data_IF_026932115989
#
_entry.id   IF_026932115989
#
_cell.length_a   1.000
_cell.length_b   1.000
_cell.length_c   1.000
_cell.angle_alpha   90.00
_cell.angle_beta   90.00
_cell.angle_gamma   90.00
#
_symmetry.space_group_name_H-M   'P 1'
#
loop_
_entity.id
_entity.type
_entity.pdbx_description
1 polymer ?
#
# COMPACT_ATOMS: atom_id res chain seq x y z
N UNK A 1 -10.60 -27.55 16.20
CA UNK A 1 -11.86 -27.47 16.45
C UNK A 1 -12.40 -26.50 15.51
N UNK A 2 -12.56 -26.90 13.88
CA UNK A 2 -13.37 -26.16 13.23
C UNK A 2 -14.96 -25.53 13.56
N UNK A 3 -14.87 -24.01 13.78
CA UNK A 3 -16.65 -23.78 14.13
C UNK A 3 -16.99 -23.63 12.97
N UNK A 4 -18.56 -24.03 13.29
CA UNK A 4 -18.81 -24.10 11.92
C UNK A 4 -19.97 -22.57 11.83
N UNK A 5 -19.87 -21.87 11.16
CA UNK A 5 -20.43 -20.89 10.74
C UNK A 5 -21.73 -20.67 9.96
N UNK A 6 -23.16 -20.67 10.89
CA UNK A 6 -24.33 -20.59 10.55
C UNK A 6 -25.02 -19.23 10.45
N UNK A 7 -25.65 -18.33 9.10
CA UNK A 7 -25.93 -17.29 9.73
C UNK A 7 -27.18 -17.62 8.52
N UNK A 8 -27.92 -16.59 8.96
CA UNK A 8 -29.44 -16.15 7.67
C UNK A 8 -29.83 -15.19 7.85
N UNK A 9 -30.14 -14.54 7.08
CA UNK A 9 -30.74 -13.16 7.11
C UNK A 9 -31.76 -13.41 5.96
N UNK A 10 -32.98 -12.15 6.02
CA UNK A 10 -33.61 -11.52 4.93
C UNK A 10 -33.24 -10.53 4.48
N UNK A 11 -33.46 -10.14 2.95
CA UNK A 11 -32.89 -9.34 2.21
C UNK A 11 -34.15 -8.09 2.89
N UNK A 12 -33.55 -6.84 3.02
CA UNK A 12 -34.74 -5.84 3.56
C UNK A 12 -35.06 -5.20 2.27
N UNK A 13 -36.32 -4.91 2.39
CA UNK A 13 -36.71 -4.27 0.60
C UNK A 13 -35.87 -3.29 -0.31
N UNK A 14 -35.22 -2.08 0.81
CA UNK A 14 -34.30 -1.28 0.39
C UNK A 14 -33.18 -1.82 -0.10
N UNK A 15 -32.80 -3.05 0.32
CA UNK A 15 -32.01 -3.40 -0.41
C UNK A 15 -31.97 -4.09 -1.60
N UNK A 16 -32.84 -4.54 -1.72
CA UNK A 16 -33.56 -5.20 -3.09
C UNK A 16 -33.24 -4.45 -4.24
N UNK A 17 -32.77 -5.42 -5.67
CA UNK A 17 -32.21 -4.58 -6.78
C UNK A 17 -30.67 -4.64 -6.63
N UNK A 18 -29.88 -4.83 -5.76
CA UNK A 18 -28.83 -5.06 -5.13
C UNK A 18 -28.04 -6.30 -5.74
N UNK A 19 -26.85 -6.06 -6.07
CA UNK A 19 -25.97 -7.21 -6.04
C UNK A 19 -25.58 -7.88 -4.54
N UNK A 20 -25.90 -9.79 -5.03
CA UNK A 20 -25.46 -10.15 -3.83
C UNK A 20 -24.38 -9.89 -3.57
N UNK A 21 -23.51 -10.16 -3.89
CA UNK A 21 -21.90 -9.59 -2.94
C UNK A 21 -22.13 -8.75 -2.10
N UNK A 22 -22.96 -7.46 -2.77
CA UNK A 22 -22.85 -6.28 -1.83
C UNK A 22 -23.63 -6.13 -0.88
N UNK A 23 -25.29 -7.12 -1.18
CA UNK A 23 -26.29 -7.13 0.48
C UNK A 23 -25.65 -8.31 1.17
N UNK A 24 -25.39 -9.45 0.87
CA UNK A 24 -24.32 -10.47 1.88
C UNK A 24 -24.02 -9.39 3.00
N UNK A 25 -22.37 -8.20 2.61
CA UNK A 25 -21.57 -7.96 2.76
C UNK A 25 -21.93 -6.57 4.05
N UNK A 26 -23.67 -6.47 3.79
CA UNK A 26 -24.18 -5.51 4.88
C UNK A 26 -24.97 -6.24 5.49
N UNK A 27 -25.27 -7.49 5.48
CA UNK A 27 -26.22 -8.31 6.51
C UNK A 27 -25.08 -9.33 6.90
N UNK A 28 -23.99 -9.28 6.79
CA UNK A 28 -23.20 -9.92 7.72
C UNK A 28 -21.94 -9.57 7.69
N UNK A 29 -22.16 -8.34 8.56
CA UNK A 29 -20.91 -7.32 8.61
C UNK A 29 -19.72 -7.64 8.80
N UNK A 30 -19.83 -9.06 10.13
CA UNK A 30 -18.28 -9.38 10.77
C UNK A 30 -17.85 -10.43 9.65
N UNK A 31 -18.15 -10.45 7.89
CA UNK A 31 -17.36 -10.87 7.05
C UNK A 31 -16.83 -10.23 5.91
N UNK A 32 -15.72 -9.85 5.86
CA UNK A 32 -15.20 -9.03 4.14
C UNK A 32 -15.99 -9.60 3.37
N UNK A 33 -16.06 -8.45 2.72
CA UNK A 33 -17.05 -8.86 0.86
C UNK A 33 -16.50 -9.71 0.23
N UNK A 34 -15.08 -10.08 -0.03
CA UNK A 34 -14.14 -11.04 -0.66
C UNK A 34 -14.09 -12.26 -0.40
N UNK A 35 -14.68 -12.70 1.24
CA UNK A 35 -14.70 -13.92 1.58
C UNK A 35 -15.98 -14.08 1.26
N UNK A 36 -17.04 -13.15 1.69
CA UNK A 36 -18.52 -13.85 1.65
C UNK A 36 -18.56 -13.83 -0.23
N UNK A 37 -17.85 -13.42 -1.11
CA UNK A 37 -17.82 -13.40 -2.40
C UNK A 37 -17.32 -15.05 -2.69
N UNK A 38 -16.43 -15.60 -2.21
CA UNK A 38 -15.58 -16.80 -2.23
C UNK A 38 -16.97 -17.56 -1.89
N UNK A 39 -17.77 -17.26 -0.70
CA UNK A 39 -18.87 -18.62 -0.40
C UNK A 39 -19.79 -18.76 -1.08
N UNK A 40 -20.12 -17.64 -1.51
CA UNK A 40 -21.53 -17.62 -2.55
C UNK A 40 -20.58 -18.54 -3.44
N UNK A 41 -19.53 -18.43 -4.47
CA UNK A 41 -19.26 -19.25 -5.58
C UNK A 41 -18.30 -20.69 -5.56
N UNK A 42 -18.63 -20.89 -3.92
CA UNK A 42 -18.57 -22.23 -3.49
C UNK A 42 -19.98 -23.01 -3.23
N UNK A 43 -20.95 -22.02 -3.37
CA UNK A 43 -22.38 -22.69 -2.78
C UNK A 43 -22.37 -22.89 -1.52
N UNK A 44 -21.76 -22.29 -0.66
CA UNK A 44 -21.59 -22.16 0.88
C UNK A 44 -22.24 -21.00 1.22
N UNK A 45 -23.01 -20.26 0.48
CA UNK A 45 -24.38 -18.88 0.77
C UNK A 45 -25.09 -19.43 -0.48
N UNK A 46 -25.97 -19.52 -0.23
CA UNK A 46 -27.11 -19.23 -0.98
C UNK A 46 -28.23 -18.36 -0.97
N UNK A 47 -29.20 -18.30 -1.56
CA UNK A 47 -30.27 -17.70 -1.41
C UNK A 47 -31.70 -18.23 -2.33
N UNK A 48 -32.57 -18.50 -1.11
CA UNK A 48 -33.68 -19.13 -1.37
C UNK A 48 -33.63 -20.42 -1.31
N UNK A 49 -31.87 -20.96 -0.76
CA UNK A 49 -32.09 -22.54 -0.84
C UNK A 49 -31.05 -23.11 -2.62
N UNK A 50 -30.70 -21.51 -2.99
CA UNK A 50 -30.07 -21.48 -4.69
C UNK A 50 -28.76 -20.74 -4.85
N UNK A 51 -27.93 -21.79 -5.28
CA UNK A 51 -26.52 -21.21 -5.49
C UNK A 51 -27.03 -20.27 -6.70
N UNK A 52 -26.60 -18.40 -6.66
CA UNK A 52 -26.15 -17.51 -7.46
C UNK A 52 -24.95 -17.23 -7.70
N UNK A 53 -24.35 -16.29 -8.51
CA UNK A 53 -23.04 -15.65 -8.63
C UNK A 53 -23.16 -14.42 -7.81
N UNK A 54 -21.53 -14.13 -7.14
CA UNK A 54 -21.62 -12.98 -6.29
C UNK A 54 -22.68 -11.59 -7.35
N UNK A 55 -21.67 -11.32 -8.52
CA UNK A 55 -23.14 -10.50 -9.09
C UNK A 55 -24.37 -10.31 -9.29
N UNK A 56 -24.98 -11.49 -9.25
CA UNK A 56 -26.23 -11.70 -9.52
C UNK A 56 -27.09 -10.38 -8.60
N UNK A 57 -28.65 -10.20 -9.13
CA UNK A 57 -29.01 -9.04 -8.19
C UNK A 57 -30.33 -9.95 -7.41
N UNK A 58 -30.29 -9.88 -6.43
CA UNK A 58 -31.42 -10.43 -5.47
C UNK A 58 -32.39 -9.31 -5.08
N UNK A 59 -33.55 -10.05 -4.67
CA UNK A 59 -34.96 -9.30 -4.72
C UNK A 59 -35.09 -9.01 -3.26
N UNK A 60 -35.61 -8.00 -2.94
CA UNK A 60 -36.53 -7.48 -1.36
C UNK A 60 -37.10 -9.16 -0.49
N UNK A 61 -37.16 -9.45 0.33
CA UNK A 61 -37.40 -10.27 0.80
C UNK A 61 -37.11 -12.04 1.04
N UNK A 62 -35.99 -12.01 -0.14
CA UNK A 62 -34.89 -12.87 -0.58
C UNK A 62 -34.31 -13.53 0.71
N UNK A 63 -34.12 -14.82 1.24
CA UNK A 63 -33.57 -15.49 1.99
C UNK A 63 -31.90 -15.93 1.91
N UNK A 64 -31.22 -15.25 2.46
CA UNK A 64 -29.86 -15.42 2.21
C UNK A 64 -29.52 -16.77 3.69
N UNK A 65 -28.90 -17.82 2.88
CA UNK A 65 -28.49 -18.86 4.07
C UNK A 65 -26.81 -18.75 4.20
N UNK A 66 -25.94 -18.78 5.35
CA UNK A 66 -24.73 -19.02 4.84
C UNK A 66 -24.19 -20.47 5.73
N UNK A 67 -24.26 -21.57 5.07
CA UNK A 67 -23.60 -22.50 6.10
C UNK A 67 -21.73 -22.76 5.54
N UNK A 68 -20.64 -22.66 6.28
CA UNK A 68 -19.56 -22.16 5.72
C UNK A 68 -18.82 -23.01 7.27
N UNK A 69 -17.56 -23.64 7.29
CA UNK A 69 -16.86 -23.90 7.65
C UNK A 69 -15.78 -22.37 7.90
N UNK A 70 -15.40 -22.34 9.65
CA UNK A 70 -14.56 -21.34 10.03
C UNK A 70 -13.03 -21.91 8.85
N UNK A 71 -12.94 -21.75 7.60
CA UNK A 71 -11.80 -21.75 7.41
C UNK A 71 -10.64 -20.94 7.98
N UNK A 72 -10.06 -21.33 9.10
CA UNK A 72 -9.01 -20.91 9.60
C UNK A 72 -8.24 -19.54 8.08
N UNK A 73 -8.63 -18.28 7.92
CA UNK A 73 -7.43 -17.59 7.40
C UNK A 73 -6.63 -18.12 7.34
N UNK A 74 -5.72 -18.62 5.96
CA UNK A 74 -4.65 -19.22 6.34
C UNK A 74 -3.65 -19.06 7.33
N UNK A 75 -3.55 -19.80 7.90
CA UNK A 75 -2.74 -19.85 9.45
C UNK A 75 -1.61 -18.71 9.50
N UNK A 76 -1.85 -17.63 9.14
CA UNK A 76 -0.74 -16.60 9.15
C UNK A 76 -0.13 -16.69 10.38
N UNK A 77 1.11 -17.46 10.25
CA UNK A 77 2.16 -18.16 11.65
C UNK A 77 2.83 -16.56 11.72
N UNK A 78 2.69 -16.38 13.23
CA UNK A 78 3.71 -15.09 14.70
C UNK A 78 5.31 -15.44 13.62
N UNK A 79 5.68 -14.87 13.84
CA UNK A 79 7.56 -14.79 13.34
C UNK A 79 7.95 -13.91 13.96
N UNK A 80 9.00 -14.32 14.70
CA UNK A 80 9.99 -13.12 15.17
C UNK A 80 11.00 -12.42 14.20
N UNK A 81 10.44 -11.63 13.19
CA UNK A 81 11.01 -10.08 12.72
C UNK A 81 11.05 -8.77 13.20
N UNK A 82 12.24 -8.64 13.45
CA UNK A 82 12.50 -7.73 14.11
C UNK A 82 11.77 -6.03 13.61
N UNK A 83 10.79 -5.17 13.77
CA UNK A 83 10.25 -4.07 13.16
C UNK A 83 10.67 -2.82 14.20
N UNK A 84 11.62 -2.13 13.47
CA UNK A 84 12.05 -0.77 13.91
C UNK A 84 10.51 0.07 14.20
N UNK A 85 10.15 0.04 15.55
CA UNK A 85 9.37 0.74 16.00
C UNK A 85 9.65 1.95 16.71
N UNK A 86 8.70 3.30 15.42
CA UNK A 86 8.68 4.87 15.59
C UNK A 86 8.10 5.28 17.18
N UNK A 87 6.63 4.61 17.22
CA UNK A 87 5.78 4.72 17.63
C UNK A 87 4.84 3.75 18.47
N UNK A 88 3.95 3.43 19.90
CA UNK A 88 3.67 2.57 20.06
C UNK A 88 2.26 2.83 21.11
N UNK A 89 1.25 2.79 20.90
CA UNK A 89 0.41 2.94 21.90
C UNK A 89 -0.90 1.78 22.09
N UNK A 90 -1.81 1.98 22.74
CA UNK A 90 -2.80 0.73 22.41
C UNK A 90 -3.78 0.65 21.09
N UNK A 91 -3.61 2.14 20.88
CA UNK A 91 -4.60 1.95 19.67
C UNK A 91 -3.61 1.99 18.17
N UNK A 92 -2.75 2.13 18.15
CA UNK A 92 -1.67 2.09 16.83
C UNK A 92 -0.16 2.13 16.96
N UNK A 93 0.58 1.24 16.27
CA UNK A 93 2.04 1.17 15.77
C UNK A 93 1.95 2.29 14.57
N UNK A 94 3.17 2.54 15.12
CA UNK A 94 4.28 3.48 13.83
C UNK A 94 5.88 2.85 13.46
N UNK A 95 5.81 2.31 12.45
CA UNK A 95 6.99 1.33 12.07
C UNK A 95 8.30 2.31 11.29
N UNK A 96 9.07 2.06 11.03
CA UNK A 96 9.80 2.46 10.22
C UNK A 96 10.31 1.19 9.08
N UNK A 97 9.43 1.07 7.77
CA UNK A 97 9.64 -0.54 7.44
C UNK A 97 11.09 -0.61 6.48
N UNK A 98 11.62 -1.63 6.62
CA UNK A 98 13.16 -1.79 5.80
C UNK A 98 12.75 -1.92 4.37
N UNK A 99 13.97 -2.26 3.84
CA UNK A 99 13.83 -2.64 2.60
C UNK A 99 13.79 -4.09 2.52
N UNK A 100 12.76 -4.80 1.24
CA UNK A 100 13.04 -6.51 1.15
C UNK A 100 11.73 -6.73 1.84
N UNK A 101 11.16 -5.88 2.80
CA UNK A 101 9.95 -6.56 4.02
C UNK A 101 8.78 -6.69 3.37
N UNK A 102 8.03 -7.41 2.88
CA UNK A 102 6.52 -7.73 2.09
C UNK A 102 5.57 -7.02 3.01
N UNK A 103 4.29 -6.91 2.95
CA UNK A 103 3.96 -6.33 3.21
C UNK A 103 2.86 -7.00 3.85
N UNK A 104 2.24 -7.53 2.81
CA UNK A 104 1.07 -8.35 3.22
C UNK A 104 1.57 -10.11 2.31
N UNK A 105 1.09 -11.21 2.99
CA UNK A 105 1.25 -12.38 1.88
C UNK A 105 0.80 -12.36 0.87
N UNK A 106 1.61 -12.78 0.00
CA UNK A 106 1.25 -12.37 -1.60
C UNK A 106 1.85 -13.72 -2.23
N UNK A 107 1.55 -14.17 -3.38
CA UNK A 107 2.05 -15.21 -4.27
C UNK A 107 3.52 -15.01 -4.33
N UNK A 108 4.40 -15.75 -3.63
CA UNK A 108 5.85 -15.94 -3.61
C UNK A 108 6.09 -15.35 -2.51
N UNK A 109 5.68 -14.94 -1.93
CA UNK A 109 5.88 -14.52 -0.17
C UNK A 109 4.67 -15.18 0.79
N UNK A 110 4.85 -16.24 0.82
CA UNK A 110 3.65 -16.87 2.05
C UNK A 110 3.66 -16.36 3.47
N UNK A 111 5.26 -16.44 3.67
CA UNK A 111 5.28 -15.76 4.83
C UNK A 111 6.67 -14.92 4.79
N UNK A 112 7.63 -14.36 6.01
CA UNK A 112 8.36 -13.58 5.98
C UNK A 112 8.19 -11.78 5.54
N UNK A 113 6.66 -11.94 6.30
CA UNK A 113 6.13 -10.65 6.25
C UNK A 113 6.19 -9.66 7.28
N UNK A 114 5.60 -8.77 6.74
CA UNK A 114 5.34 -7.24 7.73
C UNK A 114 3.72 -7.87 8.40
N UNK A 115 3.10 -8.26 8.05
CA UNK A 115 2.28 -9.11 8.55
C UNK A 115 2.38 -9.97 9.83
N UNK A 116 3.15 -11.13 9.42
CA UNK A 116 3.78 -12.12 10.26
C UNK A 116 4.88 -11.60 11.51
N UNK A 117 5.53 -9.93 11.26
CA UNK A 117 6.37 -9.69 12.66
C UNK A 117 5.12 -8.83 13.13
N UNK A 118 3.79 -8.58 12.64
CA UNK A 118 2.93 -7.99 13.64
C UNK A 118 2.22 -8.99 14.39
N UNK A 119 1.80 -10.20 13.65
CA UNK A 119 1.07 -11.01 14.83
C UNK A 119 2.08 -11.81 15.99
N UNK A 120 3.53 -11.53 15.61
CA UNK A 120 4.24 -11.67 16.68
C UNK A 120 4.33 -10.65 17.82
N UNK A 121 4.70 -9.75 17.58
CA UNK A 121 5.00 -8.63 18.29
C UNK A 121 3.40 -8.29 19.03
N UNK A 122 2.16 -8.54 18.20
CA UNK A 122 0.76 -7.94 19.20
C UNK A 122 0.01 -9.02 18.52
N UNK A 123 0.21 -10.24 19.40
CA UNK A 123 -0.32 -11.38 19.41
C UNK A 123 -2.25 -11.12 19.36
N UNK A 124 -3.05 -10.33 19.70
CA UNK A 124 -4.15 -9.64 19.88
C UNK A 124 -4.78 -9.39 18.27
N UNK A 125 -3.81 -8.71 17.77
CA UNK A 125 -4.40 -8.20 16.34
C UNK A 125 -4.66 -9.10 15.23
N UNK A 126 -4.61 -10.75 15.54
CA UNK A 126 -5.11 -11.62 14.46
C UNK A 126 -6.58 -11.32 14.32
N UNK A 127 -7.09 -10.43 15.46
CA UNK A 127 -8.34 -10.17 15.57
C UNK A 127 -8.82 -9.10 14.81
N UNK A 128 -7.67 -8.31 14.48
CA UNK A 128 -7.88 -6.87 13.51
C UNK A 128 -7.97 -7.18 12.36
N UNK A 129 -8.90 -7.27 11.11
CA UNK A 129 -9.00 -7.33 9.74
C UNK A 129 -7.64 -6.83 9.04
N UNK A 130 -7.03 -8.09 8.41
CA UNK A 130 -5.72 -7.67 8.05
C UNK A 130 -4.47 -7.52 8.51
N UNK A 131 -4.51 -7.94 10.14
CA UNK A 131 -3.78 -7.43 11.13
C UNK A 131 -3.77 -5.99 11.51
N UNK A 132 -4.19 -5.21 11.46
CA UNK A 132 -4.35 -3.67 11.04
C UNK A 132 -3.59 -2.87 10.52
N UNK A 133 -3.19 -3.56 9.33
CA UNK A 133 -2.88 -2.94 8.28
C UNK A 133 -3.58 -2.17 7.11
N UNK A 134 -3.70 -0.69 7.36
CA UNK A 134 -4.46 0.31 6.32
C UNK A 134 -4.03 0.76 5.23
N UNK A 135 -2.70 0.63 5.24
CA UNK A 135 -2.31 1.03 3.98
C UNK A 135 -0.71 0.28 3.58
N UNK A 136 -0.08 0.54 2.79
CA UNK A 136 1.28 -0.48 2.17
C UNK A 136 2.31 0.26 1.68
N UNK A 137 3.10 -0.27 1.69
CA UNK A 137 4.46 0.42 0.75
C UNK A 137 4.51 -0.65 -0.08
N UNK A 138 5.94 -0.58 -1.08
CA UNK A 138 6.45 -1.75 -1.55
C UNK A 138 7.33 -2.13 -0.92
N UNK A 139 7.18 -3.61 -1.43
CA UNK A 139 8.53 -4.47 -1.16
C UNK A 139 10.25 -3.84 -1.01
N UNK A 140 10.56 -3.23 -1.16
CA UNK A 140 12.04 -2.56 -1.37
C UNK A 140 11.61 -0.77 -1.31
N UNK A 141 10.56 -0.16 -0.77
CA UNK A 141 10.39 0.84 -0.35
C UNK A 141 10.35 0.88 1.01
N UNK A 142 11.16 2.01 1.42
CA UNK A 142 11.21 2.47 2.96
C UNK A 142 10.73 3.73 3.77
N UNK A 143 10.34 2.90 5.24
CA UNK A 143 9.80 4.46 5.94
C UNK A 143 8.47 3.92 6.76
N UNK A 144 7.86 5.09 7.10
CA UNK A 144 7.36 5.14 7.59
C UNK A 144 5.53 4.52 7.67
N UNK A 145 4.95 3.65 8.48
CA UNK A 145 3.86 2.87 7.96
C UNK A 145 2.90 2.98 9.71
N UNK A 146 1.75 3.10 9.46
CA UNK A 146 0.51 2.91 10.60
C UNK A 146 -0.25 1.83 10.49
N UNK A 147 0.15 0.84 11.34
CA UNK A 147 -0.97 -0.18 11.74
C UNK A 147 -1.33 0.10 13.15
N UNK A 148 -3.32 -0.13 12.66
CA UNK A 148 -3.90 -0.37 14.10
C UNK A 148 -4.07 -1.68 14.76
N UNK A 149 -3.89 -1.45 16.32
CA UNK A 149 -3.89 -2.45 17.14
C UNK A 149 -5.36 -2.42 17.74
N UNK A 150 -6.54 -2.12 16.71
CA UNK A 150 -8.02 -2.69 17.52
C UNK A 150 -8.66 -2.07 16.32
N UNK A 151 -9.83 -2.61 15.98
CA UNK A 151 -11.02 -2.66 14.88
C UNK A 151 -11.26 -1.29 14.96
N UNK A 152 -11.24 -0.43 16.10
CA UNK A 152 -11.96 1.16 15.97
C UNK A 152 -10.71 2.14 15.46
N UNK A 153 -9.21 1.56 16.15
CA UNK A 153 -8.48 2.76 15.61
C UNK A 153 -8.40 1.56 14.07
N UNK A 154 -8.73 0.54 13.54
CA UNK A 154 -8.50 0.54 11.94
C UNK A 154 -9.57 1.43 11.02
N UNK A 155 -10.81 1.24 11.74
CA UNK A 155 -12.17 2.46 11.07
C UNK A 155 -11.89 3.57 10.68
N UNK A 156 -11.18 4.21 12.23
CA UNK A 156 -10.94 5.53 12.30
C UNK A 156 -9.99 5.60 11.11
N UNK A 157 -8.78 4.98 11.08
CA UNK A 157 -7.66 5.13 10.27
C UNK A 157 -8.18 5.06 8.46
N UNK A 158 -8.76 4.23 8.63
CA UNK A 158 -9.33 4.11 7.13
C UNK A 158 -10.34 4.89 6.77
N UNK A 159 -10.95 5.70 7.28
CA UNK A 159 -11.79 6.61 7.06
C UNK A 159 -11.30 8.14 6.67
N UNK A 160 -9.71 8.32 7.55
CA UNK A 160 -9.18 9.22 7.51
C UNK A 160 -7.87 9.45 6.49
N UNK A 161 -7.55 7.94 6.00
CA UNK A 161 -7.28 7.71 4.43
C UNK A 161 -7.72 7.90 3.40
N UNK A 162 -9.26 7.35 3.30
CA UNK A 162 -10.87 7.84 1.99
C UNK A 162 -10.82 8.97 2.38
N UNK A 163 -10.95 9.74 3.50
CA UNK A 163 -11.38 11.34 2.92
C UNK A 163 -10.01 12.54 2.76
N UNK A 164 -8.49 11.65 2.88
CA UNK A 164 -7.58 11.97 2.78
C UNK A 164 -7.13 12.96 3.28
N UNK A 165 -7.24 12.68 5.10
CA UNK A 165 -6.56 13.69 6.28
C UNK A 165 -5.22 13.17 6.38
N UNK A 166 -4.80 12.09 6.05
CA UNK A 166 -3.16 11.24 6.57
C UNK A 166 -2.49 12.15 5.57
N UNK A 167 -1.13 12.64 6.02
CA UNK A 167 -0.51 13.22 5.54
C UNK A 167 0.83 11.99 4.93
N UNK A 168 0.79 12.09 4.12
CA UNK A 168 1.93 10.72 3.75
C UNK A 168 2.72 12.03 2.47
N UNK A 169 4.31 11.65 3.12
CA UNK A 169 5.51 12.34 2.43
C UNK A 169 6.34 11.45 2.12
N UNK A 170 6.66 11.60 0.73
CA UNK A 170 8.34 10.65 0.78
C UNK A 170 9.24 11.79 0.08
N UNK A 171 10.35 10.78 0.08
CA UNK A 171 11.48 11.85 -1.03
C UNK A 171 12.00 10.41 -1.89
N UNK A 172 12.27 10.43 -2.99
CA UNK A 172 12.89 9.93 -3.72
C UNK A 172 14.15 10.74 -4.89
N UNK A 173 14.80 9.92 -5.76
CA UNK A 173 15.65 10.71 -6.20
C UNK A 173 15.53 10.29 -7.49
N UNK A 174 15.15 10.81 -9.36
CA UNK A 174 14.65 10.88 -10.23
C UNK A 174 16.01 11.07 -11.15
N UNK A 175 15.74 10.29 -12.04
CA UNK A 175 16.38 9.96 -13.58
C UNK A 175 16.16 11.44 -14.23
N UNK A 176 17.05 12.09 -14.46
CA UNK A 176 16.91 13.81 -15.05
C UNK A 176 16.71 14.55 -14.27
N UNK A 177 16.84 16.02 -15.04
CA UNK A 177 16.77 17.05 -14.28
C UNK A 177 15.48 18.27 -14.14
N UNK A 178 14.81 17.89 -13.05
CA UNK A 178 12.87 18.39 -12.89
C UNK A 178 13.33 20.27 -12.56
N UNK A 179 12.56 21.08 -13.42
CA UNK A 179 13.08 22.03 -13.81
C UNK A 179 11.74 22.80 -12.57
N UNK A 180 10.42 22.07 -12.16
CA UNK A 180 9.57 23.23 -11.43
C UNK A 180 8.74 21.58 -10.63
N UNK A 181 8.08 22.05 -9.49
CA UNK A 181 7.52 21.22 -8.52
C UNK A 181 6.18 21.42 -9.52
N UNK A 182 4.97 20.57 -9.27
CA UNK A 182 3.99 20.51 -9.83
C UNK A 182 3.60 19.31 -8.95
N UNK A 183 1.98 18.66 -10.19
CA UNK A 183 0.27 18.20 -9.50
C UNK A 183 0.84 17.15 -11.22
N UNK A 184 0.53 15.72 -10.66
CA UNK A 184 0.37 14.63 -11.14
C UNK A 184 -0.87 14.03 -10.95
N UNK A 185 -1.98 14.36 -11.78
CA UNK A 185 -3.52 13.67 -11.77
C UNK A 185 -3.53 12.95 -12.82
N UNK A 186 -3.20 11.99 -12.58
CA UNK A 186 -3.27 10.58 -13.61
C UNK A 186 -3.92 9.66 -12.92
N UNK A 187 -4.89 8.45 -13.60
CA UNK A 187 -5.56 7.44 -12.88
C UNK A 187 -4.76 6.36 -13.45
N UNK A 188 -4.88 5.54 -12.39
CA UNK A 188 -3.58 4.40 -12.37
C UNK A 188 -4.53 2.89 -12.64
N UNK A 189 -4.27 2.61 -13.35
CA UNK A 189 -4.63 0.89 -13.86
C UNK A 189 -3.54 -0.13 -13.72
N UNK A 190 -4.34 -1.30 -13.75
CA UNK A 190 -2.92 -2.46 -14.09
C UNK A 190 -2.70 -2.87 -15.51
N UNK A 191 -1.53 -3.01 -15.48
CA UNK A 191 -0.90 -2.96 -17.42
C UNK A 191 -1.78 -4.10 -18.29
N UNK A 192 -2.09 -3.80 -19.29
CA UNK A 192 -2.57 -4.68 -19.88
C UNK A 192 -1.79 -5.63 -20.53
N UNK A 193 -0.66 -5.82 -20.41
CA UNK A 193 -0.13 -6.92 -21.03
C UNK A 193 0.93 -7.49 -20.03
N UNK A 194 1.33 -6.31 -19.00
CA UNK A 194 2.61 -6.92 -17.69
C UNK A 194 1.52 -7.12 -16.63
N UNK A 195 1.05 -7.72 -15.79
CA UNK A 195 0.09 -7.50 -14.86
C UNK A 195 0.68 -7.65 -13.82
N UNK A 196 2.01 -7.39 -13.63
CA UNK A 196 2.73 -7.41 -12.33
C UNK A 196 2.92 -5.63 -12.44
N UNK A 197 2.65 -4.70 -13.13
CA UNK A 197 3.07 -3.57 -13.59
C UNK A 197 1.59 -3.33 -13.32
N UNK A 198 1.44 -1.51 -12.80
CA UNK A 198 0.41 -0.63 -12.76
C UNK A 198 1.02 0.29 -14.03
N UNK A 199 -0.28 1.24 -14.79
CA UNK A 199 0.24 2.43 -15.82
C UNK A 199 -1.12 2.89 -15.69
N UNK A 200 -0.43 4.46 -16.06
CA UNK A 200 -1.42 5.93 -15.83
C UNK A 200 -1.93 5.12 -17.29
N UNK A 201 -3.85 4.89 -17.07
CA UNK A 201 -4.38 4.56 -18.20
C UNK A 201 -5.78 5.08 -18.01
N UNK A 202 -6.43 5.52 -19.18
CA UNK A 202 -8.20 5.52 -19.05
C UNK A 202 -9.25 4.28 -18.62
N UNK A 203 -10.04 5.08 -17.58
CA UNK A 203 -10.79 4.01 -17.05
C UNK A 203 -9.86 3.56 -15.70
N UNK A 204 -8.68 4.34 -15.32
CA UNK A 204 -7.92 3.68 -14.21
C UNK A 204 -8.79 4.55 -12.87
N UNK A 205 -8.14 3.83 -11.83
CA UNK A 205 -8.48 4.70 -10.56
C UNK A 205 -7.95 6.13 -10.25
N UNK A 206 -8.83 7.13 -9.81
CA UNK A 206 -7.87 8.16 -9.57
C UNK A 206 -6.62 8.38 -8.69
N UNK A 207 -5.68 9.28 -8.93
CA UNK A 207 -4.47 8.99 -8.47
C UNK A 207 -3.67 10.68 -8.55
N UNK A 208 -3.15 11.20 -7.50
CA UNK A 208 -3.10 12.32 -7.44
C UNK A 208 -1.62 12.41 -6.46
N UNK A 209 -0.60 13.25 -7.38
CA UNK A 209 0.67 13.21 -6.40
C UNK A 209 1.21 14.54 -6.74
N UNK A 210 1.38 15.04 -5.88
CA UNK A 210 1.92 17.07 -5.68
C UNK A 210 3.42 16.54 -5.36
N UNK A 211 4.69 16.99 -6.35
CA UNK A 211 5.58 16.91 -6.32
C UNK A 211 6.73 18.48 -6.08
N UNK A 212 7.44 18.23 -5.17
CA UNK A 212 8.71 19.29 -5.05
C UNK A 212 9.99 19.02 -5.11
N UNK A 213 11.05 19.81 -6.01
CA UNK A 213 12.36 19.48 -6.14
C UNK A 213 13.10 19.99 -4.57
N UNK A 214 13.88 19.60 -4.32
CA UNK A 214 14.44 19.81 -2.96
C UNK A 214 16.01 20.00 -3.85
N UNK A 215 16.21 19.31 -4.43
CA UNK A 215 18.14 19.69 -4.54
C UNK A 215 18.06 18.96 -6.26
N UNK A 216 18.75 19.67 -7.26
CA UNK A 216 19.20 19.36 -8.92
C UNK A 216 20.79 18.66 -8.78
N UNK A 217 21.05 18.33 -9.48
CA UNK A 217 22.15 17.05 -9.51
C UNK A 217 22.29 17.42 -11.15
N UNK A 218 23.43 17.19 -12.09
CA UNK A 218 23.87 17.12 -13.03
C UNK A 218 22.78 16.20 -14.03
N UNK A 219 22.09 15.17 -13.62
CA UNK A 219 21.65 14.54 -14.56
C UNK A 219 20.71 14.26 -13.60
N UNK A 220 20.40 14.27 -12.33
CA UNK A 220 19.40 13.88 -11.32
C UNK A 220 18.88 14.97 -10.75
N UNK A 221 17.48 14.47 -9.89
CA UNK A 221 16.88 15.23 -9.07
C UNK A 221 16.45 15.05 -7.51
N UNK A 222 16.78 15.15 -6.38
CA UNK A 222 16.32 14.99 -5.64
C UNK A 222 14.75 15.75 -5.22
N UNK A 223 13.32 14.66 -4.83
CA UNK A 223 12.14 15.24 -5.50
C UNK A 223 11.34 14.58 -4.08
N UNK A 224 10.95 15.49 -3.26
CA UNK A 224 9.88 15.49 -2.12
C UNK A 224 8.36 15.38 -2.78
N UNK A 225 7.36 13.89 -2.49
CA UNK A 225 6.17 13.70 -2.57
C UNK A 225 5.10 13.63 -1.96
N UNK A 226 4.08 14.62 -2.08
CA UNK A 226 2.71 14.56 -1.60
C UNK A 226 2.16 13.70 -1.62
N UNK A 227 1.65 12.69 -1.21
CA UNK A 227 0.13 12.00 -1.71
C UNK A 227 -1.18 12.14 -1.21
N UNK A 228 -2.26 12.52 -2.10
CA UNK A 228 -3.69 12.38 -1.53
C UNK A 228 -3.99 11.32 -1.95
N UNK A 229 -3.34 10.24 -2.82
CA UNK A 229 -4.01 8.90 -2.91
C UNK A 229 -2.96 8.21 -2.99
N UNK A 230 -3.33 6.43 -2.58
CA UNK A 230 -2.56 5.67 -2.30
C UNK A 230 -2.37 4.51 -3.07
N UNK A 231 -2.43 4.30 -4.45
CA UNK A 231 -2.31 3.23 -5.70
C UNK A 231 -1.18 2.56 -5.72
N UNK A 232 -1.52 1.15 -5.51
CA UNK A 232 0.14 0.55 -5.75
C UNK A 232 0.97 1.06 -6.80
N UNK A 233 2.27 1.15 -6.44
CA UNK A 233 3.40 1.56 -7.23
C UNK A 233 2.96 3.46 -7.59
N UNK A 234 2.37 4.06 -7.06
CA UNK A 234 1.42 5.39 -7.40
C UNK A 234 2.97 6.32 -8.15
N UNK A 235 3.68 6.29 -6.84
CA UNK A 235 4.89 7.29 -6.97
C UNK A 235 5.78 7.01 -8.35
N UNK A 236 5.89 6.02 -8.46
CA UNK A 236 6.97 5.28 -9.22
C UNK A 236 6.52 5.19 -10.77
N UNK A 237 5.22 4.87 -10.80
CA UNK A 237 4.54 5.04 -12.24
C UNK A 237 4.08 6.52 -12.67
N UNK A 238 3.60 7.41 -11.38
CA UNK A 238 3.61 8.76 -12.16
C UNK A 238 5.11 9.58 -12.31
N UNK A 239 5.81 9.37 -11.52
CA UNK A 239 7.26 9.87 -12.02
C UNK A 239 7.77 9.07 -13.42
N UNK A 240 7.43 8.13 -13.56
CA UNK A 240 8.05 7.88 -14.74
C UNK A 240 6.96 8.24 -15.84
N UNK A 241 5.71 8.50 -15.82
CA UNK A 241 4.22 8.74 -16.69
C UNK A 241 5.16 10.36 -16.95
N UNK A 242 5.66 11.03 -16.09
CA UNK A 242 6.43 12.39 -16.57
C UNK A 242 7.77 12.62 -17.02
N UNK A 243 8.79 11.42 -17.70
CA UNK A 243 9.38 11.43 -17.77
C UNK A 243 10.74 11.09 -16.91
N UNK A 244 10.52 11.22 -15.28
CA UNK A 244 11.63 10.92 -14.58
C UNK A 244 11.31 9.87 -13.78
N UNK A 245 11.70 8.91 -14.08
CA UNK A 245 11.49 7.74 -13.44
C UNK A 245 12.39 7.78 -11.91
N UNK A 246 12.21 6.89 -11.10
CA UNK A 246 13.30 6.70 -9.65
C UNK A 246 14.57 5.86 -10.29
N UNK A 247 15.33 6.30 -9.30
CA UNK A 247 16.86 5.64 -9.94
C UNK A 247 16.74 4.25 -9.10
N UNK A 248 17.28 3.09 -9.53
CA UNK A 248 17.16 2.21 -9.21
C UNK A 248 16.27 1.26 -9.34
N UNK A 249 14.66 1.84 -9.93
CA UNK A 249 13.76 0.90 -10.74
C UNK A 249 13.72 0.23 -11.50
N UNK A 250 13.38 -0.68 -10.76
CA UNK A 250 13.79 -2.43 -11.75
C UNK A 250 12.27 -2.66 -12.84
N UNK A 251 11.41 -1.77 -12.08
CA UNK A 251 10.16 -1.92 -13.27
C UNK A 251 9.97 -0.75 -14.06
N UNK A 252 9.75 0.22 -13.07
CA UNK A 252 9.57 2.10 -14.26
C UNK A 252 11.33 2.54 -14.68
N UNK A 253 12.18 2.21 -14.06
CA UNK A 253 13.21 2.73 -14.28
C UNK A 253 13.61 3.11 -15.93
N UNK A 254 13.40 2.04 -17.04
CA UNK A 254 13.56 2.55 -18.12
C UNK A 254 14.49 1.15 -18.61
N UNK A 255 15.31 2.44 -19.98
CA UNK A 255 16.65 1.68 -20.21
C UNK A 255 17.80 2.45 -19.26
N UNK A 256 18.74 1.86 -18.94
CA UNK A 256 19.74 2.74 -18.04
C UNK A 256 20.47 3.61 -19.22
N UNK A 257 20.72 4.98 -18.63
CA UNK A 257 21.79 5.91 -19.33
C UNK A 257 22.55 6.27 -18.47
N UNK A 258 23.56 6.63 -19.62
CA UNK A 258 25.05 6.60 -18.81
C UNK A 258 24.97 8.21 -18.61
N UNK A 259 25.03 9.35 -17.33
CA UNK A 259 24.66 10.51 -17.75
C UNK A 259 26.33 10.97 -18.16
N UNK A 260 26.17 12.01 -18.94
CA UNK A 260 26.89 12.89 -19.88
C UNK A 260 28.33 13.13 -18.24
N UNK A 261 29.53 12.38 -19.64
CA UNK A 261 30.80 13.04 -18.83
C UNK A 261 30.77 12.22 -16.71
N UNK A 262 30.08 11.08 -16.60
CA UNK A 262 30.20 10.71 -15.65
C UNK A 262 31.23 9.87 -15.19
N UNK A 263 31.81 9.42 -14.23
CA UNK A 263 33.09 8.19 -13.85
C UNK A 263 32.83 7.66 -13.69
N UNK A 264 33.39 6.69 -13.71
CA UNK A 264 33.09 5.05 -13.83
C UNK A 264 32.82 4.66 -12.45
N UNK A 265 32.92 5.10 -11.49
CA UNK A 265 32.24 4.70 -10.38
C UNK A 265 30.91 5.40 -10.11
N UNK A 266 31.02 6.43 -10.54
CA UNK A 266 29.41 6.82 -10.57
C UNK A 266 28.21 6.10 -11.97
N UNK A 267 28.99 5.54 -12.99
CA UNK A 267 28.08 4.54 -13.52
C UNK A 267 27.91 3.28 -12.83
N UNK A 268 28.39 2.97 -12.38
CA UNK A 268 28.83 1.42 -11.27
C UNK A 268 27.83 1.56 -10.35
N UNK A 269 27.82 2.70 -9.68
CA UNK A 269 26.70 2.97 -8.04
C UNK A 269 25.57 3.23 -8.96
N UNK A 270 25.31 3.66 -9.70
CA UNK A 270 24.05 4.18 -10.31
C UNK A 270 23.63 2.99 -11.19
N UNK A 271 24.02 1.73 -11.63
CA UNK A 271 23.67 0.81 -12.20
C UNK A 271 23.34 -0.28 -11.39
N UNK A 272 24.02 -0.48 -10.15
CA UNK A 272 24.66 -1.41 -8.93
C UNK A 272 23.18 -0.67 -7.42
N UNK A 273 22.61 0.34 -7.81
CA UNK A 273 21.74 0.58 -7.11
C UNK A 273 20.41 0.10 -6.82
N UNK A 274 20.57 -0.83 -5.73
CA UNK A 274 19.73 -2.02 -5.26
C UNK A 274 18.04 -2.27 -5.08
N UNK A 275 17.52 -0.76 -5.04
CA UNK A 275 15.98 -1.01 -5.32
C UNK A 275 15.73 0.97 -5.56
N UNK A 276 14.45 1.02 -5.79
CA UNK A 276 13.88 2.10 -6.04
C UNK A 276 14.71 3.08 -5.15
N UNK A 277 14.86 4.50 -5.21
CA UNK A 277 14.91 5.44 -4.30
C UNK A 277 13.78 6.27 -3.95
N UNK A 278 13.16 5.75 -3.12
CA UNK A 278 12.27 5.82 -2.39
C UNK A 278 12.01 5.41 -0.99
N UNK A 279 11.71 6.61 -0.21
CA UNK A 279 11.71 6.71 0.74
C UNK A 279 10.34 7.34 1.51
N UNK A 280 9.38 6.62 2.28
CA UNK A 280 8.00 7.44 3.30
C UNK A 280 8.71 8.10 4.55
N UNK A 281 9.31 9.44 3.93
CA UNK A 281 9.85 10.06 5.08
C UNK A 281 9.12 10.64 6.24
N UNK A 282 8.14 11.52 5.98
CA UNK A 282 7.11 11.48 7.05
C UNK A 282 5.74 10.90 7.19
N UNK A 283 4.70 11.02 8.34
CA UNK A 283 3.54 10.97 8.02
C UNK A 283 2.67 11.48 9.31
N UNK A 284 1.33 12.27 9.38
CA UNK A 284 0.89 12.96 9.79
C UNK A 284 -0.79 12.40 9.65
N UNK A 285 -1.00 12.11 11.23
CA UNK A 285 -2.86 11.70 11.01
C UNK A 285 -3.12 12.15 12.31
N UNK A 286 -4.36 11.67 12.30
CA UNK A 286 -5.20 12.23 13.64
C UNK A 286 -5.37 11.18 14.45
N UNK A 287 -4.73 11.14 15.76
CA UNK A 287 -5.28 9.56 16.74
C UNK A 287 -7.01 9.42 16.39
N UNK A 288 -6.62 7.94 16.39
CA UNK A 288 -7.91 7.18 16.46
C UNK A 288 -8.58 7.45 17.49
N UNK A 289 -8.57 7.29 18.36
CA UNK A 289 -9.16 7.86 19.55
C UNK A 289 -9.32 8.92 20.39
N UNK A 290 -8.32 9.86 20.34
CA UNK A 290 -7.84 11.41 21.61
C UNK A 290 -7.88 12.25 20.02
N UNK A 291 -8.02 11.78 18.37
CA UNK A 291 -8.04 13.17 17.83
C UNK A 291 -7.00 14.20 17.47
N UNK A 292 -6.14 13.74 18.73
CA UNK A 292 -5.33 14.80 18.59
C UNK A 292 -4.37 14.74 17.38
N UNK A 293 -4.01 15.24 16.63
CA UNK A 293 -3.17 15.25 15.28
C UNK A 293 -1.49 15.43 15.83
N UNK A 294 -0.62 13.98 14.87
CA UNK A 294 0.41 13.36 15.51
C UNK A 294 1.16 13.17 13.98
N UNK A 295 2.19 13.46 14.39
CA UNK A 295 3.44 13.82 13.16
C UNK A 295 4.60 12.47 13.99
N UNK A 296 5.24 11.64 12.76
CA UNK A 296 6.65 11.22 12.82
C UNK A 296 7.37 11.32 11.55
N UNK A 297 8.95 11.23 11.60
CA UNK A 297 9.77 11.33 10.29
C UNK A 297 10.54 10.23 10.68
N UNK A 298 10.74 9.93 9.54
CA UNK A 298 12.06 8.49 9.73
C UNK A 298 13.53 9.64 8.66
N UNK A 299 14.79 9.12 9.39
CA UNK A 299 15.57 9.44 8.98
C UNK A 299 16.03 8.91 7.42
N UNK A 300 16.52 8.99 6.36
CA UNK A 300 16.51 9.05 4.80
C UNK A 300 17.76 7.70 5.50
N UNK A 301 17.38 6.43 4.94
CA UNK A 301 18.54 4.98 5.16
C UNK A 301 19.65 5.42 4.05
N UNK A 302 20.78 4.59 5.03
CA UNK A 302 22.09 4.86 4.00
C UNK A 302 22.50 4.81 3.05
N UNK A 303 21.83 3.94 2.06
CA UNK A 303 21.59 3.87 0.71
C UNK A 303 21.17 5.23 -0.05
N UNK A 304 20.33 5.45 0.74
CA UNK A 304 20.10 7.03 0.11
C UNK A 304 20.57 7.96 0.20
N UNK A 305 21.27 7.97 1.59
CA UNK A 305 22.20 9.28 2.01
C UNK A 305 23.37 9.18 0.82
N UNK A 306 23.85 8.14 1.16
CA UNK A 306 24.54 7.83 0.25
C UNK A 306 24.84 8.25 -1.59
N UNK A 307 23.57 7.62 -1.85
CA UNK A 307 23.15 7.94 -3.52
C UNK A 307 23.42 9.30 -3.44
N UNK A 308 22.64 10.16 -2.74
CA UNK A 308 22.56 11.81 -2.11
C UNK A 308 24.32 11.92 -2.79
N UNK A 309 24.84 11.96 -1.48
CA UNK A 309 26.62 12.35 -1.24
C UNK A 309 27.37 12.15 -2.66
N UNK A 310 26.75 10.49 -3.43
CA UNK A 310 27.64 11.00 -4.82
C UNK A 310 26.91 11.39 -5.79
N UNK A 311 26.10 11.85 -5.79
CA UNK A 311 25.35 12.43 -6.93
C UNK A 311 26.08 14.83 -6.61
N UNK A 312 26.03 14.49 -4.83
CA UNK A 312 26.73 15.92 -4.82
C UNK A 312 28.02 15.87 -5.45
N UNK A 313 29.01 15.17 -4.90
CA UNK A 313 30.67 15.00 -5.66
C UNK A 313 30.79 15.09 -6.81
N UNK A 314 29.60 14.19 -7.78
CA UNK A 314 29.73 14.38 -9.19
C UNK A 314 29.38 16.01 -9.58
N UNK A 315 28.14 16.17 -8.86
CA UNK A 315 27.81 17.95 -9.60
C UNK A 315 29.17 18.81 -9.08
N UNK A 316 29.58 18.68 -8.25
CA UNK A 316 31.26 19.63 -7.50
C UNK A 316 32.06 19.31 -8.52
N UNK A 317 32.13 18.09 -8.79
CA UNK A 317 34.10 17.93 -9.84
C UNK A 317 33.71 18.35 -11.11
N UNK A 318 32.30 18.26 -10.98
CA UNK A 318 32.23 19.02 -12.77
C UNK A 318 32.00 20.25 -12.96
N UNK A 319 31.82 21.25 -11.69
CA UNK A 319 31.45 22.82 -11.58
C UNK A 319 33.18 23.42 -11.63
N UNK A 320 34.34 23.04 -11.17
CA UNK A 320 35.68 23.02 -10.69
C UNK A 320 36.26 22.59 -12.08
#
# INVERSE_FOLDING_TARGET
>A
MSENIELRAEVPSELGGQRLDQVAAQLFAEHSRSRLSAWIKDGRLTVDGGVLRPRDIVHGGAVLELIAEQEAQGEWVAQDIELDIIYEDDQILVINKPAGLVVHPAAGHADGTLLNALLHHVPDIINVPRAGIVHRLDKDTTGLMVVAKTIQAQTQLVTQLQSRSVSRIYECIVIGVVTAGGKIDAPIGRHGQQRQRMAVMEGGKQAVSHYRVLERFRSHTHVRVKLETGRTHQIRVHMAHINFPLVGDPAYGGRFRIPPAASLTMVDSLKTFPRQALHARFLELDHPTTGKRMSWESPLPDDFVWLLSLLKQDREAFIG
#
